data_IF_586366615039
#
_entry.id   IF_586366615039
#
_cell.length_a   1.000
_cell.length_b   1.000
_cell.length_c   1.000
_cell.angle_alpha   90.00
_cell.angle_beta   90.00
_cell.angle_gamma   90.00
#
_symmetry.space_group_name_H-M   'P 1'
#
loop_
_entity.id
_entity.type
_entity.pdbx_description
1 polymer ?
#
# COMPACT_ATOMS: atom_id res chain seq x y z
N UNK A 1 15.44 20.71 -6.65
CA UNK A 1 14.56 19.94 -7.26
C UNK A 1 13.40 19.81 -6.97
N UNK A 2 12.33 18.89 -7.84
CA UNK A 2 10.99 18.69 -7.19
C UNK A 2 11.25 17.41 -6.56
N UNK A 3 10.06 17.21 -5.39
CA UNK A 3 9.85 16.02 -4.93
C UNK A 3 9.73 15.02 -5.76
N UNK A 4 9.78 13.29 -5.42
CA UNK A 4 9.25 12.45 -6.40
C UNK A 4 8.44 12.21 -5.34
N UNK A 5 6.69 12.00 -6.11
CA UNK A 5 5.71 11.55 -5.32
C UNK A 5 5.22 10.36 -5.92
N UNK A 6 4.78 9.15 -5.48
CA UNK A 6 4.28 8.06 -5.73
C UNK A 6 2.99 7.21 -4.98
N UNK A 7 2.14 7.19 -5.49
CA UNK A 7 0.58 6.52 -4.96
C UNK A 7 1.02 5.22 -5.14
N UNK A 8 1.09 4.73 -4.42
CA UNK A 8 1.14 2.81 -4.33
C UNK A 8 -0.40 2.16 -3.27
N UNK A 9 -0.75 1.32 -4.25
CA UNK A 9 -1.61 -0.05 -3.27
C UNK A 9 -0.92 -1.17 -3.54
N UNK A 10 -0.81 -1.71 -2.09
CA UNK A 10 -0.59 -3.20 -1.91
C UNK A 10 -1.32 -4.09 -1.17
N UNK A 11 -1.11 -5.43 -1.64
CA UNK A 11 -1.88 -6.39 -1.19
C UNK A 11 -0.82 -7.24 -0.07
N UNK A 12 -2.04 -7.61 1.63
CA UNK A 12 -1.39 -8.37 2.08
C UNK A 12 -1.77 -9.71 2.33
N UNK A 13 -1.15 -10.76 1.95
CA UNK A 13 -1.33 -12.00 2.50
C UNK A 13 -1.19 -12.90 3.32
N UNK A 14 -1.61 -13.73 4.11
CA UNK A 14 -0.62 -14.48 5.06
C UNK A 14 0.28 -15.66 4.52
N UNK A 15 1.17 -15.85 5.00
CA UNK A 15 1.88 -17.47 4.37
C UNK A 15 2.30 -18.15 5.60
N UNK A 16 3.42 -18.88 5.27
CA UNK A 16 3.79 -20.04 6.28
C UNK A 16 4.75 -19.45 7.34
N UNK A 17 5.08 -18.14 6.66
CA UNK A 17 5.94 -17.62 7.56
C UNK A 17 5.85 -16.13 8.44
N UNK A 18 4.04 -15.74 8.03
CA UNK A 18 3.94 -14.95 8.50
C UNK A 18 2.89 -13.68 7.32
N UNK A 19 2.99 -12.20 7.22
CA UNK A 19 2.48 -11.85 6.31
C UNK A 19 3.54 -11.13 5.48
N UNK A 20 2.99 -11.50 4.08
CA UNK A 20 4.33 -10.88 3.07
C UNK A 20 3.23 -9.80 2.06
N UNK A 21 3.95 -9.21 1.79
CA UNK A 21 3.60 -7.92 1.12
C UNK A 21 3.51 -8.04 -0.78
N UNK A 22 2.57 -7.95 -1.59
CA UNK A 22 2.49 -7.88 -2.55
C UNK A 22 3.16 -7.26 -3.20
N UNK A 23 3.11 -7.53 -4.80
CA UNK A 23 3.72 -6.28 -5.64
C UNK A 23 3.49 -5.27 -5.65
N UNK A 24 3.75 -3.87 -5.34
CA UNK A 24 3.48 -2.76 -5.13
C UNK A 24 3.02 -2.09 -6.24
N UNK A 25 1.74 -1.22 -6.33
CA UNK A 25 1.44 -1.04 -7.72
C UNK A 25 1.40 0.68 -7.59
N UNK A 26 2.04 1.01 -8.69
CA UNK A 26 1.63 2.76 -8.82
C UNK A 26 0.72 3.44 -9.46
N UNK A 27 -0.24 4.35 -8.43
CA UNK A 27 -1.33 4.87 -8.86
C UNK A 27 -1.14 6.46 -9.12
N UNK A 28 -1.95 7.00 -10.26
CA UNK A 28 -2.23 8.19 -10.65
C UNK A 28 -2.35 9.10 -9.72
N UNK A 29 -3.20 8.76 -8.39
CA UNK A 29 -3.71 9.87 -7.43
C UNK A 29 -3.77 9.07 -5.91
N UNK A 30 -3.92 9.62 -5.17
CA UNK A 30 -4.40 9.37 -3.54
C UNK A 30 -5.53 8.55 -3.69
N UNK A 31 -6.66 8.94 -4.65
CA UNK A 31 -8.26 8.40 -4.53
C UNK A 31 -8.17 6.70 -5.46
N UNK A 32 -7.09 6.95 -6.38
CA UNK A 32 -6.68 5.69 -7.23
C UNK A 32 -5.84 4.72 -6.35
N UNK A 33 -4.99 4.89 -5.59
CA UNK A 33 -4.72 3.86 -4.98
C UNK A 33 -5.91 3.72 -3.87
N UNK A 34 -5.73 4.41 -2.92
CA UNK A 34 -7.04 3.81 -2.32
C UNK A 34 -8.01 2.46 -2.52
N UNK A 35 -9.06 3.32 -4.04
CA UNK A 35 -9.71 2.58 -4.54
C UNK A 35 -9.19 1.29 -5.14
N UNK A 36 -7.68 1.27 -5.61
CA UNK A 36 -7.03 -0.04 -5.78
C UNK A 36 -6.83 -0.98 -5.05
N UNK A 37 -6.29 -0.33 -3.42
CA UNK A 37 -6.24 -0.90 -2.22
C UNK A 37 -7.23 -1.88 -1.74
N UNK A 38 -8.30 -1.04 -2.04
CA UNK A 38 -9.94 -2.12 -1.66
C UNK A 38 -10.17 -2.78 -2.44
N UNK A 39 -9.44 -2.57 -4.22
CA UNK A 39 -10.19 -3.86 -5.02
C UNK A 39 -9.67 -5.21 -4.64
N UNK A 40 -8.51 -4.80 -4.00
CA UNK A 40 -7.38 -6.24 -3.73
C UNK A 40 -7.91 -6.83 -2.56
N UNK A 41 -8.32 -6.24 -1.80
CA UNK A 41 -9.11 -6.92 -0.70
C UNK A 41 -10.43 -7.18 -0.69
N UNK A 42 -10.90 -6.59 -1.38
CA UNK A 42 -12.77 -6.93 -1.51
C UNK A 42 -13.20 -7.28 -2.62
N UNK A 43 -12.32 -7.55 -3.83
CA UNK A 43 -12.68 -8.21 -5.22
C UNK A 43 -11.47 -9.45 -5.30
N UNK A 44 -10.79 -9.18 -5.50
CA UNK A 44 -9.55 -10.21 -5.20
C UNK A 44 -9.12 -11.29 -3.83
N UNK A 45 -9.80 -10.74 -2.82
CA UNK A 45 -9.95 -12.01 -1.78
C UNK A 45 -8.58 -12.04 -0.87
N UNK A 46 -7.39 -10.91 -1.11
CA UNK A 46 -6.40 -10.79 -0.30
C UNK A 46 -7.19 -10.58 0.94
N UNK A 47 -6.10 -10.85 1.73
CA UNK A 47 -6.58 -10.85 3.72
C UNK A 47 -6.43 -9.30 3.89
N UNK A 48 -5.70 -8.44 3.14
CA UNK A 48 -5.67 -7.29 3.37
C UNK A 48 -5.05 -6.38 2.39
N UNK A 49 -5.36 -4.82 2.57
CA UNK A 49 -4.49 -4.13 1.65
C UNK A 49 -4.05 -2.71 1.80
N UNK A 50 -3.32 -2.25 1.72
CA UNK A 50 -2.85 -0.67 1.98
C UNK A 50 -2.28 -0.22 1.11
N UNK A 51 -3.35 1.54 1.33
CA UNK A 51 -2.42 2.33 0.11
C UNK A 51 -2.06 3.42 0.98
N UNK A 52 -0.80 3.82 0.23
CA UNK A 52 -0.01 4.66 0.96
C UNK A 52 0.51 5.61 -0.25
N UNK A 53 1.30 6.83 -0.05
CA UNK A 53 2.12 7.55 -0.49
C UNK A 53 3.58 7.61 -0.18
N UNK A 54 4.20 8.07 -1.02
CA UNK A 54 5.73 7.59 -0.93
C UNK A 54 6.12 8.79 -1.15
N UNK A 55 6.95 9.47 -0.70
CA UNK A 55 7.51 10.82 -1.25
C UNK A 55 9.12 11.37 -0.56
N UNK A 56 9.87 11.96 -1.60
CA UNK A 56 10.82 12.68 -1.20
C UNK A 56 12.25 12.53 -2.05
N UNK A 57 13.20 13.56 -1.62
CA UNK A 57 14.45 13.16 -2.32
C UNK A 57 15.58 13.71 -1.56
N UNK A 58 16.59 13.69 -1.06
CA UNK A 58 16.93 12.77 -0.75
C UNK A 58 16.49 11.17 0.01
N UNK A 59 15.78 11.93 1.00
CA UNK A 59 14.66 11.01 2.09
C UNK A 59 13.39 10.50 1.45
N UNK A 60 13.27 9.04 2.16
CA UNK A 60 12.37 9.09 1.63
C UNK A 60 11.25 9.08 2.33
N UNK A 61 10.05 9.36 2.49
CA UNK A 61 8.84 9.52 3.33
C UNK A 61 7.72 8.77 2.82
N UNK A 62 7.29 7.81 3.79
CA UNK A 62 5.67 6.81 3.12
C UNK A 62 5.15 7.11 4.58
N UNK A 63 3.88 7.75 4.03
CA UNK A 63 2.46 8.08 4.44
C UNK A 63 1.42 7.26 4.63
N UNK A 64 0.96 6.37 5.46
CA UNK A 64 -0.09 5.58 4.60
C UNK A 64 -1.38 6.63 4.63
N UNK A 65 -2.05 6.06 3.59
CA UNK A 65 -3.05 6.59 3.41
C UNK A 65 -4.95 6.17 3.92
N UNK A 66 -4.58 4.82 3.67
CA UNK A 66 -5.82 3.68 4.26
C UNK A 66 -5.36 2.26 4.53
N UNK A 67 -6.27 1.75 5.13
CA UNK A 67 -5.62 0.00 5.30
C UNK A 67 -6.93 -0.44 5.28
N UNK A 68 -7.07 -1.42 4.48
CA UNK A 68 -7.89 -2.62 4.38
C UNK A 68 -8.00 -3.76 4.95
N UNK A 69 -9.07 -4.50 5.68
CA UNK A 69 -8.66 -5.76 6.19
C UNK A 69 -7.79 -6.01 7.28
N UNK A 70 -6.64 -7.26 7.24
CA UNK A 70 -5.95 -7.65 8.09
C UNK A 70 -4.51 -6.96 7.69
N UNK A 71 -4.12 -6.07 8.24
CA UNK A 71 -2.59 -5.40 8.07
C UNK A 71 -2.04 -5.49 9.64
N UNK A 72 -0.74 -5.68 9.63
CA UNK A 72 0.09 -5.60 10.97
C UNK A 72 -0.17 -4.14 11.47
N UNK A 73 0.10 -3.33 13.02
CA UNK A 73 0.10 -2.06 13.13
C UNK A 73 1.67 -1.83 12.79
N UNK A 74 2.46 -2.86 12.53
CA UNK A 74 3.99 -2.93 12.66
C UNK A 74 4.40 -2.66 11.02
N UNK A 75 3.68 -2.83 10.52
CA UNK A 75 3.81 -2.79 8.57
C UNK A 75 4.92 -1.76 8.40
N UNK A 76 6.05 -1.85 8.06
CA UNK A 76 6.24 -1.05 6.93
C UNK A 76 6.54 -1.32 5.78
N UNK A 77 6.38 0.35 5.24
CA UNK A 77 5.89 0.01 3.56
C UNK A 77 6.89 1.42 3.07
#
# INVERSE_FOLDING_TARGET
MSEITHFIAMAIDPTNDGLVAGEPLKCASPASAIDRAKSMWKIFGHSGAVAFVRTGYPETKTTVLRIFGNVPDDLQV
#
